data_IF_619544995224
#
_entry.id   IF_619544995224
#
_cell.length_a   1.000
_cell.length_b   1.000
_cell.length_c   1.000
_cell.angle_alpha   90.00
_cell.angle_beta   90.00
_cell.angle_gamma   90.00
#
_symmetry.space_group_name_H-M   'P 1'
#
loop_
_entity.id
_entity.type
_entity.pdbx_description
1 polymer ?
#
# COMPACT_ATOMS: atom_id res chain seq x y z
N UNK A 1 -0.57 20.81 -7.69
CA UNK A 1 -0.69 19.34 -7.20
C UNK A 1 -0.04 19.29 -6.45
N UNK A 2 0.13 18.85 -4.94
CA UNK A 2 1.21 18.32 -4.19
C UNK A 2 1.00 17.09 -3.73
N UNK A 3 2.25 16.80 -4.07
CA UNK A 3 2.80 14.50 -3.86
C UNK A 3 2.59 14.95 -2.76
N UNK A 4 2.02 14.14 -1.75
CA UNK A 4 2.13 13.56 -0.51
C UNK A 4 3.16 12.46 -0.25
N UNK A 5 4.07 12.37 -1.09
CA UNK A 5 5.48 11.35 -0.70
C UNK A 5 6.16 11.51 -2.36
N UNK A 6 7.64 11.19 -1.84
CA UNK A 6 8.31 10.83 -2.73
C UNK A 6 9.14 9.63 -2.47
N UNK A 7 9.52 8.65 -3.37
CA UNK A 7 10.15 7.38 -3.50
C UNK A 7 11.15 8.08 -4.59
N UNK A 8 12.57 7.09 -3.98
CA UNK A 8 13.77 7.56 -4.76
C UNK A 8 13.89 6.59 -5.71
N UNK A 9 14.13 7.03 -6.84
CA UNK A 9 14.47 6.34 -8.17
C UNK A 9 13.42 5.56 -9.14
N UNK A 10 13.77 5.17 -9.74
CA UNK A 10 12.39 4.54 -11.23
C UNK A 10 11.45 3.82 -10.47
N UNK A 11 10.58 4.37 -9.51
CA UNK A 11 9.94 3.67 -8.31
C UNK A 11 8.44 4.35 -9.11
N UNK A 12 7.43 3.19 -9.41
CA UNK A 12 6.42 3.98 -9.65
C UNK A 12 5.37 3.32 -8.75
N UNK A 13 4.16 4.34 -8.29
CA UNK A 13 3.22 4.07 -7.03
C UNK A 13 1.98 4.38 -8.12
N UNK A 14 0.95 3.47 -7.15
CA UNK A 14 -0.39 3.63 -7.85
C UNK A 14 -1.08 3.61 -7.08
N UNK A 15 -2.33 4.63 -6.50
CA UNK A 15 -3.15 4.40 -5.31
C UNK A 15 -4.28 4.47 -5.67
N UNK A 16 -5.37 3.44 -5.27
CA UNK A 16 -7.08 2.96 -5.39
C UNK A 16 -7.86 2.67 -4.50
N UNK A 17 -8.36 3.32 -4.21
CA UNK A 17 -9.72 3.42 -3.03
C UNK A 17 -10.41 2.11 -3.95
N UNK A 18 -11.18 1.36 -2.86
CA UNK A 18 -11.73 0.25 -2.77
C UNK A 18 -13.21 0.31 -2.13
N UNK A 19 -14.07 1.04 -2.62
CA UNK A 19 -15.51 1.57 -1.58
C UNK A 19 -16.15 -0.02 -1.36
N UNK A 20 -15.72 -1.28 -1.44
CA UNK A 20 -17.18 -2.13 -1.48
C UNK A 20 -15.96 -3.32 -0.78
N UNK A 21 -14.70 -2.90 -0.69
CA UNK A 21 -13.78 -4.36 -0.15
C UNK A 21 -13.08 -3.52 0.88
N UNK A 22 -13.44 -4.97 2.03
CA UNK A 22 -12.16 -4.40 3.63
C UNK A 22 -10.67 -4.79 3.28
N UNK A 23 -9.82 -4.65 3.93
CA UNK A 23 -8.52 -4.65 4.07
C UNK A 23 -7.99 -6.63 3.65
N UNK A 24 -8.83 -7.75 4.08
CA UNK A 24 -8.62 -8.64 4.11
C UNK A 24 -9.49 -9.06 3.03
N UNK A 25 -10.10 -8.82 1.95
CA UNK A 25 -11.09 -9.07 0.47
C UNK A 25 -9.75 -8.86 -0.35
N UNK A 26 -10.48 -9.35 -1.29
CA UNK A 26 -9.32 -8.97 -2.98
C UNK A 26 -8.45 -10.16 -3.66
N UNK A 27 -7.89 -10.81 -4.82
CA UNK A 27 -7.24 -11.35 -4.76
C UNK A 27 -6.16 -10.98 -4.88
N UNK A 28 -5.07 -12.22 -4.12
CA UNK A 28 -3.45 -11.86 -4.20
C UNK A 28 -2.59 -12.70 -5.09
N UNK A 29 -1.80 -12.03 -5.85
CA UNK A 29 -0.57 -13.21 -6.60
C UNK A 29 -0.61 -14.60 -5.65
N UNK A 30 -0.12 -15.50 -6.21
CA UNK A 30 0.56 -16.67 -5.48
C UNK A 30 1.58 -17.12 -4.76
N UNK A 31 2.55 -15.53 -5.08
CA UNK A 31 3.77 -15.84 -4.43
C UNK A 31 3.96 -14.50 -3.36
N UNK A 32 2.66 -13.56 -2.97
CA UNK A 32 2.48 -12.50 -2.34
C UNK A 32 2.50 -12.81 -0.73
N UNK A 33 3.66 -11.75 -0.41
CA UNK A 33 3.46 -12.50 1.59
C UNK A 33 2.86 -11.34 2.11
N UNK A 34 2.02 -12.05 2.69
CA UNK A 34 0.68 -10.65 3.75
C UNK A 34 1.21 -10.61 5.16
N UNK A 35 1.29 -9.92 5.44
CA UNK A 35 1.58 -9.06 7.10
C UNK A 35 0.90 -7.97 7.38
N UNK A 36 0.44 -8.44 8.70
CA UNK A 36 -0.57 -7.41 9.45
C UNK A 36 -0.03 -6.17 10.15
N UNK A 37 -0.33 -5.14 10.12
CA UNK A 37 0.16 -3.87 10.16
C UNK A 37 -0.39 -2.88 10.47
N UNK A 38 0.12 -1.67 10.70
CA UNK A 38 -0.99 -0.28 11.26
C UNK A 38 0.16 0.72 10.62
N UNK A 39 -1.09 1.54 9.94
CA UNK A 39 -0.68 2.70 9.39
C UNK A 39 -1.43 3.84 10.08
N UNK A 40 -0.66 4.83 11.13
CA UNK A 40 -1.02 5.59 11.92
C UNK A 40 -2.31 4.92 12.89
N UNK A 41 -3.25 5.60 13.14
CA UNK A 41 -4.54 4.54 13.64
C UNK A 41 -5.13 3.49 12.84
N UNK A 42 -5.07 3.39 11.60
CA UNK A 42 -5.54 2.39 10.84
C UNK A 42 -4.82 0.83 10.86
N UNK A 43 -5.72 -0.14 10.99
CA UNK A 43 -5.26 -1.34 10.31
C UNK A 43 -5.04 -1.28 8.65
N UNK A 44 -3.81 -1.88 8.93
CA UNK A 44 -3.42 -2.28 7.19
C UNK A 44 -2.96 -3.79 7.05
N UNK A 45 -2.58 -4.15 6.03
CA UNK A 45 -1.64 -5.02 5.77
C UNK A 45 -0.73 -4.54 4.58
N UNK A 46 0.61 -4.84 5.32
CA UNK A 46 1.67 -5.10 3.99
C UNK A 46 2.13 -6.06 3.22
N UNK A 47 1.53 -6.56 1.94
CA UNK A 47 1.51 -7.19 0.93
C UNK A 47 3.44 -6.81 -0.17
N UNK A 48 3.95 -8.10 0.28
CA UNK A 48 5.42 -8.08 -0.41
C UNK A 48 4.98 -9.31 -1.66
N UNK A 49 5.74 -8.37 -2.35
CA UNK A 49 5.44 -9.51 -3.67
C UNK A 49 4.47 -9.61 -4.17
N UNK A 50 3.79 -8.23 -4.39
CA UNK A 50 2.03 -7.64 -3.97
C UNK A 50 2.01 -8.29 -5.93
N UNK A 51 2.76 -8.22 -7.10
CA UNK A 51 2.30 -8.85 -8.50
C UNK A 51 3.97 -9.02 -9.04
N UNK A 52 4.98 -8.33 -8.28
CA UNK A 52 6.18 -9.03 -8.69
C UNK A 52 7.36 -8.84 -7.65
N UNK A 53 8.36 -9.92 -7.90
CA UNK A 53 9.60 -9.77 -6.94
C UNK A 53 9.60 -8.74 -5.88
N UNK A 54 9.65 -7.34 -7.07
CA UNK A 54 9.99 -5.89 -6.47
C UNK A 54 8.83 -5.05 -6.20
N UNK A 55 7.98 -5.39 -6.04
CA UNK A 55 6.39 -4.42 -5.71
C UNK A 55 6.31 -5.00 -4.60
N UNK A 56 5.42 -4.38 -3.79
CA UNK A 56 4.96 -3.80 -2.41
C UNK A 56 3.78 -3.31 -2.86
N UNK A 57 2.87 -3.80 -1.61
CA UNK A 57 1.60 -2.79 -1.44
C UNK A 57 1.08 -2.78 -0.19
N UNK A 58 0.63 -1.54 0.54
CA UNK A 58 0.27 -1.27 1.63
C UNK A 58 -1.33 -1.20 1.27
N UNK A 59 -1.90 -2.13 2.06
CA UNK A 59 -3.97 -1.91 1.79
C UNK A 59 -3.82 -1.78 3.25
N UNK A 60 -4.70 -0.47 3.57
CA UNK A 60 -4.91 0.26 4.47
C UNK A 60 -6.76 0.12 4.62
N UNK A 61 -7.31 0.01 5.99
CA UNK A 61 -8.73 0.11 6.17
C UNK A 61 -9.66 1.83 6.15
N UNK A 62 -10.38 2.20 5.13
CA UNK A 62 -11.24 3.09 5.26
C UNK A 62 -12.21 3.10 6.68
N UNK A 63 -12.83 2.07 6.41
CA UNK A 63 -14.07 1.64 7.33
C UNK A 63 -13.88 -0.54 7.17
N UNK A 64 -14.67 -0.93 7.23
CA UNK A 64 -15.02 -2.19 7.97
C UNK A 64 -15.10 -2.85 6.30
N UNK A 65 -15.90 -2.10 5.13
CA UNK A 65 -15.74 -2.53 3.66
C UNK A 65 -15.18 -2.08 3.19
N UNK A 66 -14.26 -0.86 3.44
CA UNK A 66 -13.55 -0.02 2.25
C UNK A 66 -12.25 0.08 2.49
N UNK A 67 -11.28 -0.02 1.79
CA UNK A 67 -9.62 0.07 2.08
C UNK A 67 -9.29 0.81 0.58
N UNK A 68 -7.95 1.66 1.14
CA UNK A 68 -6.76 1.92 -0.16
C UNK A 68 -5.61 0.89 -0.28
N UNK A 69 -5.20 1.11 -1.40
CA UNK A 69 -4.03 0.28 -1.70
C UNK A 69 -2.84 1.16 -2.15
N UNK A 70 -2.02 1.07 -1.63
CA UNK A 70 -0.85 2.09 -1.89
C UNK A 70 0.07 0.91 -2.15
N UNK A 71 0.46 0.56 -3.82
CA UNK A 71 1.09 -0.18 -4.60
C UNK A 71 2.12 0.53 -4.88
N UNK A 72 3.49 -0.14 -4.78
CA UNK A 72 4.84 0.76 -5.66
C UNK A 72 5.85 -0.89 -5.76
N UNK A 73 6.06 -0.07 -6.93
CA UNK A 73 7.39 -1.44 -7.26
C UNK A 73 8.62 -0.09 -7.52
N UNK A 74 9.46 -0.87 -7.36
CA UNK A 74 11.32 -0.48 -7.43
C UNK A 74 11.98 -1.61 -7.63
N UNK A 75 12.80 -0.94 -9.01
CA UNK A 75 13.82 -1.70 -9.97
C UNK A 75 14.97 -2.00 -9.01
N UNK A 76 15.60 -1.78 -8.00
CA UNK A 76 16.61 -1.75 -7.06
C UNK A 76 15.99 -2.38 -5.99
N UNK A 77 15.31 -2.85 -4.94
CA UNK A 77 14.96 -3.62 -3.93
C UNK A 77 13.34 -3.74 -3.72
N UNK A 78 12.92 -5.03 -2.99
CA UNK A 78 11.50 -4.97 -2.74
C UNK A 78 11.65 -4.59 -1.22
N UNK A 79 12.77 -4.14 -0.90
CA UNK A 79 12.74 -3.40 0.74
C UNK A 79 12.74 -2.19 0.50
N UNK A 80 13.03 -1.45 -0.38
CA UNK A 80 12.76 -0.05 -1.14
C UNK A 80 11.27 0.36 -1.48
N UNK A 81 10.93 -0.72 -2.26
CA UNK A 81 9.31 -0.57 -2.87
C UNK A 81 8.39 -0.76 -1.30
N UNK A 82 8.49 -1.41 -0.03
CA UNK A 82 7.89 -1.42 0.74
C UNK A 82 8.48 -0.20 1.85
N UNK A 83 9.39 0.05 1.70
CA UNK A 83 9.39 1.99 2.23
C UNK A 83 8.70 2.45 1.88
N UNK A 84 8.68 2.90 0.27
CA UNK A 84 7.86 4.26 0.16
C UNK A 84 6.78 3.26 0.08
N UNK A 85 5.80 2.68 -0.50
CA UNK A 85 4.80 2.12 -0.23
C UNK A 85 4.07 2.25 1.09
N UNK A 86 4.73 2.31 2.80
CA UNK A 86 4.68 2.67 3.41
C UNK A 86 4.69 4.36 4.23
N UNK A 87 5.37 4.58 3.24
CA UNK A 87 5.44 6.16 3.94
C UNK A 87 4.92 7.01 2.97
N UNK A 88 4.12 6.69 1.33
CA UNK A 88 3.31 6.95 0.69
C UNK A 88 1.85 6.58 1.84
N UNK A 89 1.29 5.88 2.39
CA UNK A 89 0.07 5.40 2.90
C UNK A 89 0.31 6.18 4.19
N UNK A 90 1.07 6.32 4.84
CA UNK A 90 1.67 7.03 6.19
C UNK A 90 0.95 8.86 5.85
N UNK A 91 1.59 9.21 4.27
CA UNK A 91 1.63 10.41 4.00
C UNK A 91 -0.10 10.82 4.19
N UNK A 92 -0.64 9.75 3.52
CA UNK A 92 -1.86 10.09 3.11
C UNK A 92 -3.05 9.72 3.95
N UNK A 93 -2.81 8.72 4.89
CA UNK A 93 -3.85 8.38 6.30
C UNK A 93 -4.25 9.40 6.90
N UNK A 94 -3.65 10.87 6.75
CA UNK A 94 -4.73 12.04 7.38
C UNK A 94 -5.45 12.58 6.47
N UNK A 95 -5.51 12.51 5.26
CA UNK A 95 -6.48 12.46 4.10
C UNK A 95 -7.39 11.96 4.06
N UNK A 96 -7.75 10.51 4.38
CA UNK A 96 -8.88 10.06 4.43
C UNK A 96 -9.66 10.14 4.90
N UNK A 97 -10.98 10.04 4.58
CA UNK A 97 -12.57 9.68 5.15
C UNK A 97 -12.37 9.22 6.02
N UNK A 98 -12.79 9.46 7.72
CA UNK A 98 -13.54 9.29 8.74
C UNK A 98 -14.18 8.09 9.12
#
# INVERSE_FOLDING_TARGET
MECAASAPGPSAARLKAFPDIGVDGGTLAPNAEVSKTKIGTREARLISKAFSSTACAVTMEVTSTSRVDVVVSDNSSLEEACEAATNIATAIEPRLPK
#
